data_IF_521297500556
#
_entry.id   IF_521297500556
#
_cell.length_a   1.000
_cell.length_b   1.000
_cell.length_c   1.000
_cell.angle_alpha   90.00
_cell.angle_beta   90.00
_cell.angle_gamma   90.00
#
_symmetry.space_group_name_H-M   'P 1'
#
loop_
_entity.id
_entity.type
_entity.pdbx_description
1 polymer ?
#
# COMPACT_ATOMS: atom_id res chain seq x y z
N UNK A 1 -23.45 10.50 -7.86
CA UNK A 1 -22.48 10.21 -6.32
C UNK A 1 -20.93 9.44 -7.24
N UNK A 2 -19.93 10.66 -6.74
CA UNK A 2 -18.62 10.56 -7.79
C UNK A 2 -17.77 9.08 -6.89
N UNK A 3 -17.18 8.27 -7.89
CA UNK A 3 -16.36 7.82 -7.51
C UNK A 3 -14.55 7.67 -7.70
N UNK A 4 -14.17 7.80 -6.60
CA UNK A 4 -13.45 8.18 -6.08
C UNK A 4 -12.11 6.98 -6.14
N UNK A 5 -11.13 6.77 -6.95
CA UNK A 5 -10.37 5.83 -7.18
C UNK A 5 -8.78 6.47 -6.37
N UNK A 6 -8.34 6.02 -5.62
CA UNK A 6 -6.80 6.08 -4.72
C UNK A 6 -5.87 4.83 -4.53
N UNK A 7 -5.02 5.01 -5.67
CA UNK A 7 -3.44 4.28 -5.98
C UNK A 7 -3.01 4.69 -3.97
N UNK A 8 -2.57 3.85 -3.19
CA UNK A 8 -1.79 3.57 -2.33
C UNK A 8 -0.58 2.72 -2.44
N UNK A 9 0.69 3.93 -2.73
CA UNK A 9 1.82 3.25 -2.53
C UNK A 9 2.18 3.15 -0.55
N UNK A 10 2.46 1.94 -0.46
CA UNK A 10 2.98 2.23 0.94
C UNK A 10 3.72 0.95 1.68
N UNK A 11 4.80 1.41 2.47
CA UNK A 11 5.88 0.50 3.13
C UNK A 11 5.33 -0.20 4.92
N UNK A 12 5.50 -1.54 5.41
CA UNK A 12 4.63 -1.39 6.40
C UNK A 12 5.58 -1.23 7.26
N UNK A 13 6.44 -0.19 7.54
CA UNK A 13 6.81 0.97 8.20
C UNK A 13 6.33 2.14 8.08
N UNK A 14 5.47 2.27 7.15
CA UNK A 14 4.36 3.57 7.50
C UNK A 14 3.03 3.20 7.38
N UNK A 15 2.89 3.56 8.69
CA UNK A 15 1.62 3.27 9.32
C UNK A 15 0.28 4.54 9.14
N UNK A 16 -0.04 4.04 7.60
CA UNK A 16 -1.04 5.24 7.41
C UNK A 16 -2.48 4.69 7.72
N UNK A 17 -3.19 5.13 8.32
CA UNK A 17 -4.75 5.18 8.65
C UNK A 17 -5.67 5.91 7.34
N UNK A 18 -5.62 5.00 6.31
CA UNK A 18 -6.38 5.81 5.48
C UNK A 18 -8.46 6.25 5.65
N UNK A 19 -8.50 4.67 6.49
CA UNK A 19 -9.90 4.60 7.01
C UNK A 19 -10.32 5.79 8.01
N UNK A 20 -9.63 6.25 8.69
CA UNK A 20 -10.07 7.55 9.43
C UNK A 20 -9.89 8.73 8.97
N UNK A 21 -9.06 8.83 7.40
CA UNK A 21 -9.17 9.64 6.68
C UNK A 21 -10.42 10.04 5.57
N UNK A 22 -11.38 8.52 4.92
CA UNK A 22 -11.96 8.52 4.68
C UNK A 22 -13.04 9.05 5.85
N UNK A 23 -13.46 8.43 6.91
CA UNK A 23 -14.35 8.66 7.48
C UNK A 23 -14.53 10.24 7.87
N UNK A 24 -13.50 10.68 8.11
CA UNK A 24 -13.42 12.40 8.30
C UNK A 24 -14.44 12.93 6.83
N UNK A 25 -13.69 12.51 5.58
CA UNK A 25 -13.92 12.81 4.68
C UNK A 25 -16.11 12.77 4.39
N UNK A 26 -16.20 11.76 4.53
CA UNK A 26 -17.71 11.31 4.89
C UNK A 26 -18.41 11.84 5.55
N UNK A 27 -17.96 12.65 6.85
CA UNK A 27 -18.39 14.06 8.18
C UNK A 27 -18.48 15.11 7.45
N UNK A 28 -17.27 15.70 6.87
CA UNK A 28 -16.90 17.08 6.23
C UNK A 28 -17.52 17.54 5.32
N UNK A 29 -17.21 16.42 4.22
CA UNK A 29 -17.83 17.27 3.19
C UNK A 29 -18.98 17.35 2.62
N UNK A 30 -19.39 17.97 2.27
CA UNK A 30 -20.98 18.49 1.56
C UNK A 30 -21.28 17.25 0.20
N UNK A 31 -22.09 16.88 0.34
CA UNK A 31 -22.39 15.44 -0.94
C UNK A 31 -21.62 14.33 -0.62
N UNK A 32 -20.26 14.73 0.75
CA UNK A 32 -19.43 13.55 0.52
C UNK A 32 -20.16 12.07 1.00
N UNK A 33 -21.34 12.12 2.06
CA UNK A 33 -21.52 10.96 2.32
C UNK A 33 -22.22 9.77 1.56
N UNK A 34 -22.14 10.44 0.30
CA UNK A 34 -22.78 9.54 -0.76
C UNK A 34 -21.73 9.19 -2.02
N UNK A 35 -20.46 9.28 -1.52
CA UNK A 35 -19.29 9.28 -2.66
C UNK A 35 -18.54 7.79 -2.10
N UNK A 36 -18.37 7.05 -3.34
CA UNK A 36 -17.52 5.65 -2.82
C UNK A 36 -16.13 5.75 -3.18
N UNK A 37 -15.46 5.21 -2.83
CA UNK A 37 -13.63 5.02 -2.18
C UNK A 37 -13.54 3.60 -3.05
N UNK A 38 -12.55 3.83 -4.49
CA UNK A 38 -11.96 2.20 -4.43
C UNK A 38 -10.67 2.36 -4.24
N UNK A 39 -9.96 1.61 -3.11
CA UNK A 39 -8.40 1.72 -2.80
C UNK A 39 -7.97 0.15 -3.70
N UNK A 40 -6.58 1.03 -4.14
CA UNK A 40 -5.68 0.01 -4.69
C UNK A 40 -4.55 0.09 -3.75
N UNK A 41 -3.72 -1.06 -3.02
CA UNK A 41 -2.95 -1.06 -2.77
C UNK A 41 -1.79 -1.91 -3.34
N UNK A 42 -0.37 -0.77 -3.11
CA UNK A 42 0.67 -1.34 -3.79
C UNK A 42 1.76 -1.41 -3.03
N UNK A 43 2.63 -2.52 -2.35
CA UNK A 43 3.53 -2.30 -1.57
C UNK A 43 4.79 -1.43 -2.04
N UNK A 44 5.11 -1.20 -1.63
CA UNK A 44 6.75 -0.31 -1.80
C UNK A 44 7.53 -0.49 -0.59
N UNK A 45 8.81 -0.92 -1.00
CA UNK A 45 9.99 -0.67 0.02
C UNK A 45 10.69 0.12 0.26
N UNK A 46 10.78 0.68 0.95
CA UNK A 46 11.68 2.04 1.71
C UNK A 46 13.36 1.56 2.16
N UNK A 47 14.35 1.57 1.64
CA UNK A 47 15.48 1.21 1.01
C UNK A 47 15.32 -0.48 0.37
N UNK A 48 14.80 -0.75 -0.52
CA UNK A 48 14.91 -2.17 -1.28
C UNK A 48 16.19 -2.69 -1.67
N UNK A 49 16.61 -1.50 -2.36
CA UNK A 49 18.33 -1.98 -2.40
C UNK A 49 19.39 -1.10 -1.85
N UNK A 50 19.82 -1.91 -0.94
CA UNK A 50 21.07 -1.45 0.14
C UNK A 50 22.27 -1.84 -0.64
N UNK A 51 22.09 -2.34 -1.88
CA UNK A 51 23.60 -2.20 -2.88
C UNK A 51 23.82 -1.37 -3.00
N UNK A 52 25.02 -0.94 -3.38
CA UNK A 52 25.60 0.68 -4.09
C UNK A 52 25.85 0.36 -5.33
N UNK A 53 25.26 -0.52 -5.89
CA UNK A 53 24.59 -0.99 -7.37
C UNK A 53 23.69 -1.12 -7.92
N UNK A 54 22.78 -0.78 -9.15
CA UNK A 54 21.56 -1.22 -9.48
C UNK A 54 21.63 -2.71 -9.23
N UNK A 55 21.07 -3.10 -8.80
CA UNK A 55 20.51 -4.73 -8.84
C UNK A 55 19.04 -4.96 -9.45
N UNK A 56 18.83 -6.02 -10.32
CA UNK A 56 17.61 -6.53 -10.48
C UNK A 56 16.15 -6.76 -10.04
N UNK A 57 14.84 -6.07 -10.03
CA UNK A 57 13.89 -5.98 -9.01
C UNK A 57 13.87 -7.44 -8.60
N UNK A 58 13.21 -8.39 -9.65
CA UNK A 58 13.03 -9.64 -9.16
C UNK A 58 14.01 -10.35 -8.57
N UNK A 59 15.45 -10.29 -8.35
CA UNK A 59 16.31 -10.31 -7.79
C UNK A 59 16.24 -10.10 -6.15
N UNK A 60 15.96 -8.39 -6.37
CA UNK A 60 15.44 -8.33 -4.87
C UNK A 60 14.47 -8.54 -4.23
N UNK A 61 12.96 -8.96 -4.45
CA UNK A 61 12.14 -9.30 -4.77
C UNK A 61 12.29 -10.13 -3.66
N UNK A 62 12.93 -11.59 -4.36
CA UNK A 62 13.25 -12.82 -4.31
C UNK A 62 13.93 -12.87 -2.81
N UNK A 63 15.37 -12.26 -2.26
CA UNK A 63 16.24 -12.00 -1.33
C UNK A 63 15.08 -11.19 -0.33
N UNK A 64 14.30 -10.48 -0.61
CA UNK A 64 14.09 -9.68 0.75
C UNK A 64 12.75 -10.09 1.37
N UNK A 65 12.14 -11.34 0.61
CA UNK A 65 10.46 -11.52 0.70
C UNK A 65 10.61 -12.99 0.89
N UNK A 66 11.92 -13.58 0.84
CA UNK A 66 11.76 -15.31 1.05
C UNK A 66 11.57 -15.24 2.74
N UNK A 67 11.21 -14.37 3.03
CA UNK A 67 11.05 -14.80 4.80
C UNK A 67 9.16 -14.69 4.86
N UNK A 68 8.44 -14.32 3.34
CA UNK A 68 6.94 -14.23 3.64
C UNK A 68 6.72 -15.00 2.70
N UNK A 69 7.52 -15.99 2.22
CA UNK A 69 6.65 -17.30 1.04
C UNK A 69 6.36 -18.04 1.69
N UNK A 70 4.83 -18.20 1.96
CA UNK A 70 4.34 -19.52 3.17
C UNK A 70 5.33 -20.34 2.90
N UNK A 71 5.72 -21.14 4.45
CA UNK A 71 6.34 -22.14 4.32
C UNK A 71 5.63 -23.54 3.54
N UNK A 72 6.19 -24.35 3.36
CA UNK A 72 5.68 -26.03 3.18
C UNK A 72 4.57 -26.14 4.05
N UNK A 73 3.40 -26.23 3.88
CA UNK A 73 1.95 -26.95 4.43
C UNK A 73 2.47 -28.06 4.86
N UNK A 74 2.41 -28.06 6.20
CA UNK A 74 2.80 -29.35 6.95
C UNK A 74 1.46 -29.87 7.76
#
# INVERSE_FOLDING_TARGET
MPAIEIQVISDFVCACNLDSAISLYHKTYLGGKSDTFTIKWAAYYLNYNTAPHSVDKLKLAKTRLAHLAPGPLR
#
